data_IF_198896422706
#
_entry.id   IF_198896422706
#
_cell.length_a   1.000
_cell.length_b   1.000
_cell.length_c   1.000
_cell.angle_alpha   90.00
_cell.angle_beta   90.00
_cell.angle_gamma   90.00
#
_symmetry.space_group_name_H-M   'P 1'
#
loop_
_entity.id
_entity.type
_entity.pdbx_description
1 polymer ?
#
# COMPACT_ATOMS: atom_id res chain seq x y z
N UNK A 1 24.29 -17.81 -1.10
CA UNK A 1 23.13 -17.76 -1.04
C UNK A 1 22.18 -17.18 -1.97
N UNK A 2 22.25 -15.95 -1.49
CA UNK A 2 21.39 -14.61 -1.95
C UNK A 2 21.23 -14.23 -3.74
N UNK A 3 22.56 -14.86 -4.35
CA UNK A 3 22.37 -14.37 -5.57
C UNK A 3 21.54 -15.09 -6.70
N UNK A 4 21.51 -16.86 -6.06
CA UNK A 4 21.00 -18.06 -6.94
C UNK A 4 19.39 -17.32 -7.02
N UNK A 5 18.30 -16.95 -5.69
CA UNK A 5 17.20 -17.21 -6.12
C UNK A 5 16.94 -15.44 -7.15
N UNK A 6 17.59 -14.47 -6.96
CA UNK A 6 16.99 -13.42 -7.52
C UNK A 6 17.12 -13.33 -9.30
N UNK A 7 17.81 -14.16 -9.67
CA UNK A 7 18.16 -14.79 -11.17
C UNK A 7 17.00 -15.46 -11.29
N UNK A 8 15.95 -16.66 -10.87
CA UNK A 8 14.95 -17.47 -10.77
C UNK A 8 13.67 -16.14 -10.38
N UNK A 9 14.00 -15.42 -10.28
CA UNK A 9 12.30 -14.70 -9.48
C UNK A 9 12.07 -13.98 -10.79
N UNK A 10 13.32 -12.83 -11.35
CA UNK A 10 13.45 -12.13 -12.35
C UNK A 10 13.48 -12.72 -13.88
N UNK A 11 13.78 -13.79 -13.95
CA UNK A 11 13.75 -14.75 -14.87
C UNK A 11 12.51 -15.53 -15.50
N UNK A 12 11.79 -15.60 -14.00
CA UNK A 12 10.49 -16.58 -13.88
C UNK A 12 9.04 -15.10 -14.95
N UNK A 13 9.82 -13.82 -14.40
CA UNK A 13 8.39 -12.98 -15.07
C UNK A 13 8.88 -12.13 -16.07
N UNK A 14 10.17 -11.98 -16.10
CA UNK A 14 10.53 -11.17 -17.88
C UNK A 14 10.20 -12.18 -18.80
N UNK A 15 10.34 -13.49 -18.62
CA UNK A 15 9.78 -14.57 -19.66
C UNK A 15 8.12 -13.89 -20.57
N UNK A 16 7.39 -13.76 -19.32
CA UNK A 16 5.82 -13.31 -19.47
C UNK A 16 5.62 -11.69 -19.52
N UNK A 17 6.46 -11.03 -19.05
CA UNK A 17 6.52 -9.43 -18.67
C UNK A 17 7.13 -8.34 -19.34
N UNK A 18 6.58 -7.54 -19.84
CA UNK A 18 7.66 -6.79 -20.02
C UNK A 18 7.11 -4.87 -19.21
N UNK A 19 7.65 -4.35 -18.90
CA UNK A 19 7.47 -2.96 -18.22
C UNK A 19 6.78 -1.95 -19.59
N UNK A 20 6.20 -1.72 -19.37
CA UNK A 20 4.84 -0.74 -20.59
C UNK A 20 4.16 0.67 -20.05
N UNK A 21 5.04 1.50 -19.81
CA UNK A 21 4.44 2.87 -19.66
C UNK A 21 2.91 3.34 -20.48
N UNK A 22 2.48 2.83 -21.49
CA UNK A 22 1.59 2.57 -22.41
C UNK A 22 0.36 2.34 -21.46
N UNK A 23 0.45 0.69 -20.67
CA UNK A 23 -0.24 0.09 -20.28
C UNK A 23 -0.75 0.90 -19.04
N UNK A 24 -2.35 0.78 -18.96
CA UNK A 24 -2.39 1.37 -17.02
C UNK A 24 -2.23 0.66 -16.11
N UNK A 25 -1.59 -0.13 -15.84
CA UNK A 25 -0.65 -1.11 -14.71
C UNK A 25 0.04 -1.13 -14.88
N UNK A 26 1.47 -0.75 -16.14
CA UNK A 26 2.91 -0.58 -16.49
C UNK A 26 3.10 -1.73 -16.86
N UNK A 27 2.59 -2.74 -17.08
CA UNK A 27 2.90 -3.74 -17.84
C UNK A 27 2.04 -4.66 -19.10
N UNK A 28 2.75 -5.22 -19.85
CA UNK A 28 2.56 -5.68 -21.06
C UNK A 28 2.72 -7.39 -21.18
N UNK A 29 1.98 -8.19 -21.87
CA UNK A 29 2.60 -9.17 -22.10
C UNK A 29 3.58 -9.58 -23.52
N UNK A 30 4.41 -10.78 -22.81
CA UNK A 30 5.38 -10.48 -24.21
C UNK A 30 5.06 -11.76 -24.62
N UNK A 31 4.61 -12.87 -23.69
CA UNK A 31 3.85 -13.95 -24.87
C UNK A 31 2.14 -14.38 -24.09
N UNK A 32 2.11 -15.47 -24.71
CA UNK A 32 1.09 -16.14 -24.08
C UNK A 32 1.63 -17.25 -22.86
N UNK A 33 0.79 -17.19 -21.40
CA UNK A 33 0.53 -17.80 -20.85
C UNK A 33 0.83 -19.20 -20.50
N UNK A 34 -0.19 -20.05 -21.20
CA UNK A 34 -0.81 -21.02 -21.81
C UNK A 34 -1.48 -21.26 -23.17
N UNK A 35 -1.08 -22.38 -23.32
CA UNK A 35 -2.30 -22.54 -24.87
C UNK A 35 -3.98 -22.07 -24.37
N UNK A 36 -4.30 -21.88 -23.92
CA UNK A 36 -5.77 -21.29 -23.19
C UNK A 36 -5.75 -19.69 -22.82
N UNK A 37 -4.49 -19.48 -22.43
CA UNK A 37 -4.53 -17.97 -22.40
C UNK A 37 -5.12 -17.15 -23.55
N UNK A 38 -6.62 -16.76 -23.07
CA UNK A 38 -6.93 -15.36 -24.29
C UNK A 38 -5.73 -14.20 -24.51
N UNK A 39 -5.10 -13.70 -23.40
CA UNK A 39 -3.83 -12.68 -23.76
C UNK A 39 -3.13 -13.31 -24.92
N UNK A 40 -2.61 -12.62 -25.75
CA UNK A 40 -1.30 -12.60 -26.44
C UNK A 40 -0.13 -11.61 -26.27
N UNK A 41 1.00 -11.58 -27.08
CA UNK A 41 1.98 -10.58 -26.90
C UNK A 41 1.52 -9.92 -27.32
N UNK A 42 2.25 -8.74 -26.46
CA UNK A 42 1.39 -6.95 -26.47
C UNK A 42 0.30 -6.62 -25.84
N UNK A 43 -0.45 -7.25 -25.42
CA UNK A 43 -1.71 -7.20 -25.03
C UNK A 43 -1.49 -6.41 -23.46
N UNK A 44 -2.17 -5.49 -23.14
CA UNK A 44 -1.86 -4.53 -21.94
C UNK A 44 -2.20 -5.84 -20.69
N UNK A 45 -1.36 -6.14 -19.71
CA UNK A 45 -1.38 -6.87 -18.51
C UNK A 45 -1.91 -6.00 -17.51
N UNK A 46 -2.95 -6.72 -16.72
CA UNK A 46 -2.89 -6.78 -15.14
C UNK A 46 -4.91 -6.16 -15.52
N UNK A 47 -5.26 -6.37 -13.96
CA UNK A 47 -6.68 -6.14 -13.86
C UNK A 47 -6.95 -5.39 -12.73
N UNK A 48 -8.22 -4.33 -12.71
CA UNK A 48 -7.84 -3.43 -11.21
C UNK A 48 -8.50 -4.39 -10.23
N UNK A 49 -8.53 -4.50 -8.92
CA UNK A 49 -9.65 -4.96 -8.13
C UNK A 49 -9.75 -3.97 -7.54
N UNK A 50 -10.80 -4.60 -6.25
CA UNK A 50 -11.41 -3.56 -5.52
C UNK A 50 -10.72 -2.53 -4.58
N UNK A 51 -9.85 -2.91 -4.06
CA UNK A 51 -8.95 -2.04 -3.25
C UNK A 51 -7.84 -1.39 -4.44
N UNK A 52 -7.61 -1.13 -5.25
CA UNK A 52 -7.24 -0.51 -6.20
C UNK A 52 -5.84 -0.72 -6.87
N UNK A 53 -5.52 -1.90 -6.04
CA UNK A 53 -3.97 -2.45 -7.02
C UNK A 53 -4.61 -3.58 -8.61
N UNK A 54 -3.81 -2.98 -9.09
CA UNK A 54 -3.55 -3.73 -9.92
C UNK A 54 -3.47 -5.27 -10.06
N UNK A 55 -3.55 -6.65 -10.49
CA UNK A 55 -3.18 -7.66 -10.59
C UNK A 55 -2.78 -8.76 -11.56
N UNK A 56 -2.35 -9.73 -11.96
CA UNK A 56 -2.35 -10.48 -12.94
C UNK A 56 -2.52 -12.12 -12.40
N UNK A 57 -2.79 -13.02 -13.26
CA UNK A 57 -2.41 -14.18 -13.07
C UNK A 57 -1.72 -14.92 -13.86
N UNK A 58 -0.86 -15.61 -13.31
CA UNK A 58 0.27 -16.76 -13.89
C UNK A 58 0.35 -17.93 -13.32
N UNK A 59 0.07 -18.82 -13.99
CA UNK A 59 0.37 -20.42 -13.73
C UNK A 59 -0.90 -20.28 -12.16
N UNK A 60 -1.91 -20.24 -12.25
CA UNK A 60 -2.96 -20.13 -11.23
C UNK A 60 -2.83 -19.36 -10.07
N UNK A 61 -1.91 -18.71 -10.00
CA UNK A 61 -1.39 -17.84 -8.71
C UNK A 61 -1.61 -16.25 -9.60
N UNK A 62 -2.48 -15.38 -8.77
CA UNK A 62 -2.46 -14.04 -8.59
C UNK A 62 -0.97 -13.35 -8.14
N UNK A 63 -0.61 -12.27 -8.82
CA UNK A 63 0.37 -11.42 -8.73
C UNK A 63 0.56 -9.85 -8.66
N UNK A 64 0.40 -9.40 -7.64
CA UNK A 64 0.49 -7.88 -7.81
C UNK A 64 1.52 -7.02 -8.26
N UNK A 65 1.09 -6.38 -9.80
CA UNK A 65 1.84 -5.51 -10.79
C UNK A 65 2.59 -4.90 -10.38
N UNK A 66 2.43 -3.96 -9.29
CA UNK A 66 3.55 -2.78 -8.37
C UNK A 66 4.76 -4.29 -8.64
N UNK A 67 3.95 -5.68 -7.50
CA UNK A 67 5.66 -6.12 -7.20
C UNK A 67 6.50 -6.63 -8.30
N UNK A 68 6.14 -7.45 -9.57
CA UNK A 68 6.32 -7.85 -10.79
C UNK A 68 7.40 -6.66 -11.21
N UNK A 69 6.58 -5.40 -11.73
CA UNK A 69 7.44 -3.82 -11.91
C UNK A 69 8.68 -3.64 -11.15
N UNK A 70 8.72 -3.99 -9.72
CA UNK A 70 9.50 -3.68 -8.59
C UNK A 70 11.00 -4.76 -9.21
N UNK A 71 10.52 -6.26 -9.83
CA UNK A 71 11.09 -6.92 -10.01
C UNK A 71 12.13 -7.17 -11.14
N UNK A 72 11.26 -6.41 -11.96
CA UNK A 72 11.62 -6.66 -13.23
C UNK A 72 12.55 -5.29 -13.48
N UNK A 73 12.18 -4.64 -12.90
CA UNK A 73 13.17 -2.82 -13.00
C UNK A 73 14.17 -3.01 -12.16
N UNK A 74 14.44 -4.03 -10.92
CA UNK A 74 15.51 -4.23 -10.16
C UNK A 74 15.93 -3.28 -9.04
N UNK A 75 14.28 -2.86 -8.65
CA UNK A 75 14.44 -1.86 -7.40
C UNK A 75 15.20 -2.76 -6.33
N UNK A 76 15.97 -2.22 -5.52
CA UNK A 76 16.86 -2.81 -4.80
C UNK A 76 16.02 -3.46 -3.95
N UNK A 77 16.36 -4.71 -2.75
CA UNK A 77 15.76 -5.61 -1.86
C UNK A 77 14.06 -6.09 -2.27
N UNK A 78 13.29 -5.76 -3.73
CA UNK A 78 12.51 -6.22 -3.96
C UNK A 78 12.21 -7.96 -4.37
N UNK A 79 13.21 -8.49 -4.42
CA UNK A 79 13.78 -9.98 -3.95
C UNK A 79 13.43 -10.37 -2.99
N UNK A 80 13.88 -9.52 -1.89
CA UNK A 80 13.08 -9.91 -0.15
C UNK A 80 11.77 -10.12 -0.19
N UNK A 81 10.69 -9.63 -0.77
CA UNK A 81 9.49 -10.13 -1.34
C UNK A 81 8.89 -11.65 -1.42
N UNK A 82 9.31 -12.94 -0.34
CA UNK A 82 9.26 -13.89 0.24
C UNK A 82 7.99 -13.96 0.48
N UNK A 83 7.32 -15.22 0.04
CA UNK A 83 6.20 -15.53 0.53
C UNK A 83 6.15 -15.99 2.56
N UNK A 84 5.21 -14.89 3.23
CA UNK A 84 5.39 -15.17 4.41
C UNK A 84 6.46 -14.19 4.99
N UNK A 85 7.31 -13.37 4.18
CA UNK A 85 8.31 -12.79 4.61
C UNK A 85 7.64 -10.95 4.79
N UNK A 86 6.76 -10.75 5.83
CA UNK A 86 6.16 -9.70 6.18
C UNK A 86 6.56 -8.25 6.47
N UNK A 87 8.08 -8.56 6.38
CA UNK A 87 9.13 -7.23 6.61
C UNK A 87 9.32 -6.72 5.97
N UNK A 88 9.21 -6.77 4.54
CA UNK A 88 9.08 -5.63 3.33
C UNK A 88 7.77 -5.70 2.42
N UNK A 89 7.43 -4.36 1.87
CA UNK A 89 6.29 -4.13 1.14
C UNK A 89 6.87 -3.24 0.24
N UNK A 90 6.55 -3.16 -1.45
CA UNK A 90 6.36 -2.58 -2.21
C UNK A 90 5.51 -1.05 -1.99
N UNK A 91 5.86 0.01 -1.96
CA UNK A 91 5.17 1.12 -1.61
C UNK A 91 5.02 2.24 -2.76
N UNK A 92 4.04 2.69 -2.86
CA UNK A 92 4.40 3.70 -4.17
C UNK A 92 4.60 5.30 -3.40
N UNK A 93 5.20 5.86 -4.24
CA UNK A 93 6.03 7.41 -3.46
C UNK A 93 5.02 7.88 -3.19
N UNK A 94 4.05 8.02 -4.61
CA UNK A 94 2.97 9.36 -4.54
C UNK A 94 1.78 8.87 -4.09
N UNK A 95 1.52 7.16 -3.64
CA UNK A 95 0.63 7.20 -2.59
C UNK A 95 -1.10 6.59 -3.75
N UNK A 96 -0.39 6.75 -5.18
CA UNK A 96 -1.62 5.83 -5.97
C UNK A 96 -1.00 5.36 -6.54
N UNK A 97 -2.02 3.97 -5.96
CA UNK A 97 -1.54 2.95 -6.07
C UNK A 97 -1.77 2.19 -7.38
N UNK A 98 -2.41 2.83 -8.60
CA UNK A 98 -2.54 2.35 -10.03
C UNK A 98 -0.89 3.14 -10.80
N UNK A 99 -0.17 4.05 -10.30
CA UNK A 99 0.92 4.48 -10.76
C UNK A 99 2.14 3.84 -10.71
N UNK A 100 2.46 2.41 -11.43
CA UNK A 100 3.40 1.45 -11.22
C UNK A 100 4.60 1.47 -11.97
N UNK A 101 4.56 2.90 -12.06
CA UNK A 101 6.11 3.36 -12.89
C UNK A 101 7.18 2.91 -11.72
N UNK A 102 8.47 2.26 -12.11
CA UNK A 102 9.44 1.81 -11.18
C UNK A 102 9.71 3.23 -10.41
N UNK A 103 10.30 4.26 -11.30
CA UNK A 103 10.25 5.75 -10.40
C UNK A 103 9.54 6.03 -9.28
N UNK A 104 8.27 5.26 -8.76
CA UNK A 104 7.18 5.67 -8.06
C UNK A 104 7.00 4.35 -7.40
N UNK A 105 8.06 3.51 -7.26
CA UNK A 105 8.50 2.19 -6.18
C UNK A 105 9.34 2.43 -5.27
N UNK A 106 9.05 2.18 -4.20
CA UNK A 106 10.42 1.94 -3.36
C UNK A 106 9.94 0.37 -2.39
N UNK A 107 10.98 0.10 -2.28
CA UNK A 107 11.11 -0.91 -0.69
C UNK A 107 10.95 -0.68 0.40
N UNK A 108 9.95 -0.76 1.32
CA UNK A 108 9.81 -0.16 2.68
C UNK A 108 9.69 -0.91 3.70
N UNK A 109 9.38 -0.91 4.96
CA UNK A 109 9.08 -1.79 6.05
C UNK A 109 7.29 -1.63 6.24
N UNK A 110 6.64 -2.13 6.92
CA UNK A 110 5.17 -2.18 7.01
C UNK A 110 4.64 -0.79 7.91
N UNK A 111 5.64 -0.53 9.16
CA UNK A 111 6.19 0.31 9.50
C UNK A 111 6.16 1.69 8.39
N UNK A 112 6.76 2.04 7.82
CA UNK A 112 7.11 3.01 6.53
C UNK A 112 6.24 3.30 5.88
N UNK A 113 5.25 2.07 5.78
CA UNK A 113 4.74 2.13 4.46
C UNK A 113 2.86 3.00 5.01
N UNK A 114 2.81 2.11 6.58
CA UNK A 114 1.80 2.90 7.46
C UNK A 114 1.79 4.23 7.57
N UNK A 115 2.95 4.77 7.90
CA UNK A 115 3.01 6.19 7.71
C UNK A 115 2.96 7.12 6.46
N UNK A 116 3.07 6.24 5.78
CA UNK A 116 2.62 7.09 4.07
C UNK A 116 1.42 6.65 3.87
N UNK A 117 0.03 6.43 4.54
CA UNK A 117 -0.89 6.12 4.16
C UNK A 117 -1.24 7.35 4.63
N UNK A 118 -1.85 8.01 3.19
CA UNK A 118 -3.23 8.79 3.72
C UNK A 118 -3.68 8.93 5.30
N UNK A 119 -3.92 9.63 6.18
CA UNK A 119 -4.61 9.83 7.66
C UNK A 119 -5.72 10.11 6.41
N UNK A 120 -7.20 8.39 7.21
CA UNK A 120 -8.02 8.94 7.51
C UNK A 120 -8.61 10.96 7.38
N UNK A 121 -9.23 11.09 6.60
CA UNK A 121 -10.21 12.75 7.34
C UNK A 121 -10.31 12.31 8.57
N UNK A 122 -10.45 12.85 9.71
CA UNK A 122 -10.75 12.29 10.82
C UNK A 122 -12.24 12.83 11.27
N UNK A 123 -12.73 11.12 11.15
CA UNK A 123 -14.24 11.06 11.08
C UNK A 123 -14.87 11.28 12.61
N UNK A 124 -13.58 11.21 13.21
CA UNK A 124 -14.07 11.10 14.89
C UNK A 124 -12.77 12.06 15.52
N UNK A 125 -13.58 13.58 16.12
CA UNK A 125 -12.45 14.19 17.08
C UNK A 125 -11.59 13.59 17.54
N UNK A 126 -10.35 13.03 17.32
CA UNK A 126 -8.95 12.37 18.00
C UNK A 126 -9.22 12.91 19.26
N UNK A 127 -9.02 12.22 20.32
CA UNK A 127 -9.15 12.45 21.63
C UNK A 127 -10.56 13.06 22.21
N UNK A 128 -11.95 12.70 21.96
CA UNK A 128 -12.56 12.57 22.26
C UNK A 128 -14.08 11.58 22.26
N UNK A 129 -14.23 11.18 23.52
CA UNK A 129 -14.82 9.91 23.46
C UNK A 129 -16.44 10.06 23.77
N UNK A 130 -17.89 9.33 23.24
CA UNK A 130 -19.24 9.39 23.53
C UNK A 130 -18.94 8.40 24.43
N UNK A 131 -20.00 9.05 25.57
CA UNK A 131 -20.34 7.72 26.60
C UNK A 131 -21.96 8.56 27.04
N UNK A 132 -22.77 7.15 26.84
CA UNK A 132 -23.87 7.29 26.93
C UNK A 132 -24.34 9.04 26.04
N UNK A 133 -25.29 10.09 27.30
CA UNK A 133 -25.20 11.16 26.48
C UNK A 133 -23.94 12.30 26.52
N UNK A 134 -23.12 11.87 27.26
CA UNK A 134 -21.88 12.82 26.95
C UNK A 134 -20.89 12.81 26.21
N UNK A 135 -20.06 13.55 26.58
CA UNK A 135 -18.45 14.08 25.42
C UNK A 135 -17.54 14.33 26.54
N UNK A 136 -16.75 13.03 26.48
CA UNK A 136 -15.25 13.46 27.16
C UNK A 136 -14.21 13.34 26.61
N UNK A 137 -13.51 14.93 26.82
CA UNK A 137 -12.31 15.13 26.17
C UNK A 137 -10.95 14.52 26.66
N UNK A 138 -9.86 14.55 26.44
CA UNK A 138 -8.58 13.89 26.62
C UNK A 138 -7.67 13.97 25.24
N UNK A 139 -6.73 14.31 26.07
CA UNK A 139 -5.13 14.19 24.78
C UNK A 139 -3.72 13.12 26.07
N UNK A 140 -3.26 12.99 24.91
CA UNK A 140 -1.94 12.28 25.87
C UNK A 140 -0.66 13.16 25.73
N UNK A 141 -0.18 12.93 27.51
CA UNK A 141 1.24 13.60 27.63
C UNK A 141 2.18 12.81 27.23
N UNK A 142 3.33 12.25 26.83
CA UNK A 142 3.93 11.11 26.39
C UNK A 142 2.62 9.85 26.21
N UNK A 143 2.79 8.79 27.36
CA UNK A 143 2.25 7.76 27.50
C UNK A 143 0.98 8.16 28.77
N UNK A 144 0.87 8.84 29.37
CA UNK A 144 -0.49 8.98 29.71
C UNK A 144 -1.05 9.87 29.55
N UNK A 145 -2.27 9.20 29.56
CA UNK A 145 -3.59 10.05 29.13
C UNK A 145 -4.33 11.28 30.49
N UNK A 146 -4.34 12.25 29.88
CA UNK A 146 -5.05 13.27 30.23
C UNK A 146 -6.05 13.56 30.15
N UNK A 147 -7.21 13.62 31.05
CA UNK A 147 -8.78 14.20 30.63
C UNK A 147 -8.61 15.58 31.13
N UNK A 148 -9.29 16.36 29.80
CA UNK A 148 -10.04 17.78 30.01
C UNK A 148 -10.95 17.90 30.20
N UNK A 149 -11.84 17.03 30.21
CA UNK A 149 -13.29 17.14 30.94
C UNK A 149 -14.10 16.36 30.35
N UNK A 150 -15.68 16.17 31.02
CA UNK A 150 -16.97 15.57 30.17
C UNK A 150 -18.06 16.58 30.19
N UNK A 151 -18.68 16.90 28.64
CA UNK A 151 -19.60 17.88 28.51
C UNK A 151 -20.54 17.09 28.06
N UNK A 152 -21.82 17.74 28.10
CA UNK A 152 -22.87 17.74 26.91
C UNK A 152 -22.93 17.20 25.50
N UNK A 153 -22.53 18.12 24.92
CA UNK A 153 -22.16 18.67 23.16
C UNK A 153 -20.60 18.01 22.78
N UNK A 154 -20.80 17.76 21.98
CA UNK A 154 -19.41 17.30 20.89
C UNK A 154 -18.80 18.49 20.99
N UNK A 155 -19.20 19.66 20.47
CA UNK A 155 -18.67 20.80 20.33
C UNK A 155 -17.73 21.31 21.38
N UNK A 156 -18.48 21.22 22.68
CA UNK A 156 -17.73 21.57 23.81
C UNK A 156 -16.64 20.98 24.22
N UNK A 157 -16.92 19.63 23.48
CA UNK A 157 -15.57 18.98 24.12
C UNK A 157 -14.36 19.12 23.39
N UNK A 158 -14.96 19.39 21.95
CA UNK A 158 -13.75 19.30 21.02
C UNK A 158 -12.78 21.15 21.33
N UNK A 159 -14.09 21.96 21.39
CA UNK A 159 -13.23 23.15 21.65
C UNK A 159 -12.26 23.68 23.22
N UNK A 160 -12.97 22.43 24.35
CA UNK A 160 -12.03 22.39 25.35
C UNK A 160 -10.58 21.31 25.21
N UNK A 161 -10.74 20.76 24.68
CA UNK A 161 -9.54 19.96 24.43
C UNK A 161 -8.22 20.90 23.05
N UNK A 162 -9.22 21.68 22.21
CA UNK A 162 -8.27 22.83 20.85
C UNK A 162 -7.36 23.54 22.21
N UNK A 163 -8.29 24.15 23.55
CA UNK A 163 -7.30 25.67 23.98
C UNK A 163 -6.32 24.76 25.28
N UNK A 164 -6.62 23.23 25.52
CA UNK A 164 -5.56 22.88 26.09
C UNK A 164 -4.31 22.33 25.71
N UNK A 165 -4.51 21.95 24.13
CA UNK A 165 -3.20 22.37 23.30
C UNK A 165 -2.39 23.13 22.41
N UNK A 166 -3.44 24.13 22.61
CA UNK A 166 -2.60 25.57 22.76
C UNK A 166 -1.71 26.23 23.28
N UNK A 167 -1.96 25.45 24.81
CA UNK A 167 -1.26 26.70 25.90
C UNK A 167 -0.08 25.56 25.91
#
# INVERSE_FOLDING_TARGET
MKGKQLITLKSKFDKYFKIDPESPSGLSWKCKSSKRSSYAAGDKAGTITTNGYYTVVLFGRHYRVHRIVAVLAGIPDAHLLRKGCQKYQIDHINRERTANCPSNLRVVTPSVNNQNRAQPERKHDAGIRKRGKTFTAYYYEGNKQVTVGTFDTREEAVQARAGCLAA
#
